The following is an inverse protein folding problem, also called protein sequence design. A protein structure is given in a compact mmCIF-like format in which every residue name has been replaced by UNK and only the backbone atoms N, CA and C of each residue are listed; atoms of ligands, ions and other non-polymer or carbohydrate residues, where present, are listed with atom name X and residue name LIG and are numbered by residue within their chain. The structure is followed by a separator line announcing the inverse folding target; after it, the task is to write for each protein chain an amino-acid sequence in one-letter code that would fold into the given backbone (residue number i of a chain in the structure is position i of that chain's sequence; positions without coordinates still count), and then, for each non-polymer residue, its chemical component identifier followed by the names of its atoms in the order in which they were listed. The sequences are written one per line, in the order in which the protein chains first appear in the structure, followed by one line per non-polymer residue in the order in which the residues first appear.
data_IF_088843128619
#
_entry.id   IF_088843128619
#
_cell.length_a   1.000
_cell.length_b   1.000
_cell.length_c   1.000
_cell.angle_alpha   90.00
_cell.angle_beta   90.00
_cell.angle_gamma   90.00
#
_symmetry.space_group_name_H-M   'P 1'
#
loop_
_entity.id
_entity.type
_entity.pdbx_description
1 polymer ?
#
# COMPACT_ATOMS: atom_id res chain seq x y z
N UNK A 1 8.68 2.55 -53.41
CA UNK A 1 9.85 2.48 -52.49
C UNK A 1 9.33 1.55 -51.07
N UNK A 2 10.03 0.26 -50.97
CA UNK A 2 9.22 -0.16 -50.00
C UNK A 2 10.71 0.34 -48.29
N UNK A 3 10.06 1.45 -48.13
CA UNK A 3 10.82 1.74 -46.72
C UNK A 3 11.08 0.15 -45.15
N UNK A 4 12.31 -0.03 -44.86
CA UNK A 4 11.56 -1.02 -44.68
C UNK A 4 12.16 -0.21 -42.74
N UNK A 5 11.49 -0.27 -41.82
CA UNK A 5 11.84 0.17 -40.20
C UNK A 5 13.34 0.35 -39.96
N UNK A 6 14.10 1.05 -39.30
CA UNK A 6 14.85 0.91 -39.11
C UNK A 6 15.66 1.04 -37.51
N UNK A 7 16.05 0.34 -36.66
CA UNK A 7 16.08 0.35 -35.16
C UNK A 7 17.43 1.94 -34.86
N UNK A 8 16.16 2.90 -34.18
CA UNK A 8 17.04 3.66 -33.48
C UNK A 8 17.10 3.50 -31.95
N UNK A 9 18.29 4.30 -31.28
CA UNK A 9 18.59 4.05 -29.57
C UNK A 9 18.16 5.23 -29.26
N UNK A 10 16.99 5.96 -28.58
CA UNK A 10 17.02 7.25 -27.61
C UNK A 10 17.21 7.06 -26.22
N UNK A 11 18.48 7.69 -25.49
CA UNK A 11 18.61 7.64 -23.78
C UNK A 11 18.82 9.08 -23.53
N UNK A 12 18.47 9.35 -22.28
CA UNK A 12 18.51 10.67 -22.08
C UNK A 12 18.47 10.36 -20.37
N UNK A 13 19.61 11.22 -19.70
CA UNK A 13 19.79 10.96 -18.11
C UNK A 13 18.81 12.01 -17.21
N UNK A 14 17.91 12.02 -16.39
CA UNK A 14 17.24 12.92 -15.26
C UNK A 14 18.00 12.81 -13.96
N UNK A 15 18.02 13.94 -13.45
CA UNK A 15 17.97 13.78 -12.52
C UNK A 15 16.59 14.24 -11.49
N UNK A 16 16.38 13.55 -10.58
CA UNK A 16 15.55 13.80 -9.53
C UNK A 16 15.70 13.94 -8.12
N UNK A 17 14.77 14.80 -7.58
CA UNK A 17 15.05 14.71 -5.85
C UNK A 17 13.72 14.42 -5.69
N UNK A 18 13.76 13.08 -4.82
CA UNK A 18 12.34 12.69 -4.22
C UNK A 18 12.36 12.95 -2.54
N UNK A 19 11.33 14.02 -2.38
CA UNK A 19 11.49 14.59 -1.02
C UNK A 19 9.47 14.42 -1.06
N UNK A 20 9.29 14.28 0.41
CA UNK A 20 8.17 14.42 0.87
C UNK A 20 8.09 14.48 2.22
N UNK A 21 7.02 15.67 2.88
CA UNK A 21 6.76 15.59 4.49
C UNK A 21 5.71 14.33 4.47
N UNK A 22 5.94 13.82 6.16
CA UNK A 22 5.50 12.87 6.57
C UNK A 22 5.05 12.92 7.89
N UNK A 23 3.87 12.16 8.29
CA UNK A 23 3.75 11.46 10.24
C UNK A 23 4.17 10.25 10.44
N UNK A 24 4.99 10.57 11.51
CA UNK A 24 5.30 9.71 12.05
C UNK A 24 4.75 9.29 13.44
N UNK A 25 4.78 8.28 13.65
CA UNK A 25 4.04 7.49 14.95
C UNK A 25 4.69 6.32 15.57
N UNK A 26 5.09 6.27 17.16
CA UNK A 26 6.10 5.50 17.30
C UNK A 26 5.17 5.01 18.45
N UNK A 27 5.09 4.00 18.95
CA UNK A 27 4.71 3.20 19.46
C UNK A 27 5.24 3.34 20.68
N UNK A 28 4.26 3.52 21.84
CA UNK A 28 4.85 3.67 23.22
C UNK A 28 5.78 2.26 23.78
N UNK A 29 6.91 2.92 24.47
CA UNK A 29 7.82 2.42 25.05
C UNK A 29 9.01 1.87 23.55
N UNK A 30 8.87 2.90 22.77
CA UNK A 30 9.99 2.60 21.41
C UNK A 30 10.74 3.37 22.03
N UNK A 31 12.03 2.38 21.63
CA UNK A 31 13.44 3.07 22.27
C UNK A 31 13.60 2.22 23.96
N UNK A 32 12.98 1.61 24.68
CA UNK A 32 12.92 1.51 25.84
C UNK A 32 13.76 0.59 26.14
N UNK A 33 13.85 -0.80 24.88
CA UNK A 33 14.06 -1.69 24.62
C UNK A 33 15.22 -1.31 23.23
N UNK A 34 16.34 -1.48 23.15
CA UNK A 34 17.14 -1.19 21.30
C UNK A 34 17.47 -2.42 20.89
N UNK A 35 16.98 -3.59 21.63
CA UNK A 35 17.22 -4.83 20.71
C UNK A 35 15.95 -5.08 19.95
N UNK A 36 14.54 -4.34 20.34
CA UNK A 36 13.25 -5.06 20.23
C UNK A 36 13.15 -3.80 18.53
N UNK A 37 12.40 -4.62 17.75
CA UNK A 37 12.65 -3.96 16.27
C UNK A 37 10.92 -4.48 16.30
N UNK A 38 9.89 -3.12 15.90
CA UNK A 38 8.65 -2.82 15.57
C UNK A 38 8.10 -3.20 14.05
N UNK A 39 6.82 -4.11 13.84
CA UNK A 39 6.36 -3.75 13.05
C UNK A 39 6.07 -2.24 12.23
N UNK A 40 6.20 -2.39 11.07
CA UNK A 40 6.28 -0.79 10.57
C UNK A 40 4.33 -1.17 9.39
N UNK A 41 3.70 0.03 9.48
CA UNK A 41 2.65 0.65 8.73
C UNK A 41 2.98 1.69 7.33
N UNK A 42 3.15 1.75 6.47
CA UNK A 42 3.08 2.87 5.26
C UNK A 42 1.27 2.66 4.99
N UNK A 43 1.18 4.32 5.16
CA UNK A 43 -0.26 4.36 5.32
C UNK A 43 -0.32 5.86 3.92
N UNK A 44 -1.05 5.29 3.18
CA UNK A 44 -1.65 5.97 2.04
C UNK A 44 -2.51 6.73 2.34
N UNK A 45 -2.89 8.33 2.18
CA UNK A 45 -4.00 8.96 2.31
C UNK A 45 -4.95 9.44 0.71
N UNK A 46 -6.54 9.45 0.95
CA UNK A 46 -7.07 9.81 -0.51
C UNK A 46 -6.90 11.13 -0.94
N UNK A 47 -7.43 11.41 -2.01
CA UNK A 47 -6.87 12.70 -2.85
C UNK A 47 -7.54 13.46 -2.35
N UNK A 48 -8.44 13.66 -0.96
CA UNK A 48 -8.56 14.93 -0.27
C UNK A 48 -7.79 15.42 0.31
N UNK A 49 -6.55 14.09 1.38
CA UNK A 49 -5.43 15.00 2.16
C UNK A 49 -4.08 15.59 1.41
N UNK A 50 -4.39 15.57 -0.17
CA UNK A 50 -3.02 16.25 -0.93
C UNK A 50 -2.71 17.21 -0.56
N UNK A 51 -1.51 18.03 -0.68
CA UNK A 51 -1.18 19.23 -0.65
C UNK A 51 0.09 19.54 0.44
N UNK A 52 0.24 20.14 1.58
CA UNK A 52 1.23 20.41 2.17
C UNK A 52 0.90 20.75 3.51
N UNK A 53 -0.51 20.72 4.58
CA UNK A 53 -0.86 20.37 5.44
C UNK A 53 -0.83 18.86 6.13
N UNK A 54 0.01 19.09 7.07
CA UNK A 54 0.63 17.61 7.45
C UNK A 54 -1.17 17.21 8.26
N UNK A 55 -1.44 17.98 8.89
CA UNK A 55 -2.35 17.58 9.76
C UNK A 55 -3.71 17.60 9.81
N UNK A 56 -3.64 17.60 8.24
CA UNK A 56 -5.08 16.89 7.36
C UNK A 56 -5.01 14.90 7.08
N UNK A 57 -3.36 14.99 6.80
CA UNK A 57 -3.09 13.08 6.69
C UNK A 57 -3.35 12.35 7.68
N UNK A 58 -3.87 12.66 9.02
CA UNK A 58 -3.71 12.25 10.18
C UNK A 58 -5.36 12.08 9.79
N UNK A 59 -6.07 12.87 9.61
CA UNK A 59 -7.55 13.09 9.35
C UNK A 59 -8.34 11.66 9.43
N UNK A 60 -8.16 10.16 9.00
CA UNK A 60 -8.54 9.27 8.53
C UNK A 60 -7.13 7.88 8.32
N UNK A 61 -7.53 6.93 8.56
CA UNK A 61 -6.45 5.29 8.79
C UNK A 61 -6.26 5.04 9.81
N UNK A 62 -4.69 4.51 10.16
CA UNK A 62 -4.33 3.46 11.44
C UNK A 62 -3.98 4.80 12.24
N UNK A 63 -3.45 6.02 12.35
CA UNK A 63 -3.04 6.93 13.32
C UNK A 63 -3.96 7.30 14.23
N UNK A 64 -5.21 7.18 14.10
CA UNK A 64 -6.01 7.50 15.01
C UNK A 64 -6.69 6.23 15.59
N UNK A 65 -5.95 5.68 15.52
CA UNK A 65 -6.73 3.64 16.18
C UNK A 65 -5.48 3.16 17.53
N UNK A 66 -5.99 3.12 18.69
CA UNK A 66 -5.09 2.67 19.73
C UNK A 66 -4.38 1.74 19.14
N UNK A 67 -5.45 0.20 18.97
CA UNK A 67 -5.03 -0.85 18.73
C UNK A 67 -3.36 -0.85 17.58
N UNK A 68 -3.45 -0.03 16.29
CA UNK A 68 -2.47 0.94 15.92
C UNK A 68 -1.54 1.67 16.44
N UNK A 69 -1.78 2.24 16.59
CA UNK A 69 -0.45 3.36 17.75
C UNK A 69 0.17 2.78 18.70
N UNK A 70 -0.32 1.52 19.34
CA UNK A 70 0.77 0.88 20.51
C UNK A 70 1.24 -0.24 19.80
N UNK A 71 1.25 -0.80 18.69
CA UNK A 71 1.47 -1.94 18.27
C UNK A 71 2.70 -1.59 17.00
N UNK A 72 2.58 -0.29 16.02
CA UNK A 72 3.39 -0.51 14.97
C UNK A 72 4.01 1.28 14.71
N UNK A 73 5.14 0.86 14.02
CA UNK A 73 5.68 2.57 13.89
C UNK A 73 4.47 2.69 12.37
N UNK A 74 4.49 3.95 12.91
CA UNK A 74 2.91 4.16 11.51
C UNK A 74 4.09 5.48 10.50
N UNK A 75 4.05 5.21 9.34
CA UNK A 75 4.58 6.29 8.62
C UNK A 75 2.94 6.66 7.79
N UNK A 76 2.83 7.68 7.60
CA UNK A 76 2.27 8.62 7.13
C UNK A 76 2.68 10.04 5.63
N UNK A 77 3.17 9.70 4.85
CA UNK A 77 3.83 10.79 3.85
C UNK A 77 2.29 11.49 3.04
N UNK A 78 2.78 12.76 2.63
CA UNK A 78 1.86 13.82 2.01
C UNK A 78 2.34 13.73 0.58
N UNK A 79 1.41 13.35 0.22
CA UNK A 79 1.12 13.65 -1.32
C UNK A 79 0.80 15.30 -2.00
N UNK A 80 1.90 15.51 -3.05
CA UNK A 80 1.03 17.10 -3.04
C UNK A 80 0.26 17.16 -4.29
N UNK A 81 -0.34 18.33 -4.05
CA UNK A 81 -1.92 19.07 -4.91
C UNK A 81 -0.98 18.58 -6.14
N UNK A 82 -2.06 17.88 -7.13
CA UNK A 82 -2.00 17.68 -8.63
C UNK A 82 -1.08 16.65 -8.96
N UNK A 83 -0.32 15.29 -7.67
CA UNK A 83 -0.25 14.25 -7.95
C UNK A 83 -0.70 13.10 -7.39
N UNK A 84 0.20 12.14 -7.74
CA UNK A 84 -0.75 10.94 -7.27
C UNK A 84 0.35 9.96 -6.36
N UNK A 85 0.76 8.76 -5.89
CA UNK A 85 1.33 8.28 -5.25
C UNK A 85 2.74 7.34 -6.26
N UNK A 86 3.82 7.69 -5.93
CA UNK A 86 4.65 7.56 -6.59
C UNK A 86 5.51 6.41 -6.55
N UNK A 87 5.79 4.93 -6.37
CA UNK A 87 6.74 4.06 -5.91
C UNK A 87 8.07 4.32 -5.62
N UNK A 88 8.69 5.13 -6.35
CA UNK A 88 10.23 5.60 -6.24
C UNK A 88 10.07 6.36 -5.06
N UNK A 89 9.75 7.70 -4.62
CA UNK A 89 9.14 8.23 -3.48
C UNK A 89 8.81 7.35 -2.06
N UNK A 90 8.22 6.56 -2.41
CA UNK A 90 7.82 5.42 -1.56
C UNK A 90 8.62 4.97 -0.92
N UNK A 91 9.28 4.16 -1.67
CA UNK A 91 10.43 3.25 -1.43
C UNK A 91 11.50 3.43 -0.87
N UNK A 92 11.77 4.85 -1.28
CA UNK A 92 12.74 6.00 -1.01
C UNK A 92 12.45 5.87 0.41
N UNK A 93 11.09 6.47 1.13
CA UNK A 93 10.83 6.89 1.78
C UNK A 93 11.12 5.86 3.03
N UNK A 94 10.77 4.45 2.87
CA UNK A 94 10.53 3.25 3.03
C UNK A 94 12.01 3.08 3.84
N UNK A 95 13.09 2.82 3.09
CA UNK A 95 14.36 2.56 3.01
C UNK A 95 14.79 3.32 3.94
N UNK A 96 14.88 4.79 4.14
CA UNK A 96 15.25 5.93 4.89
C UNK A 96 14.80 5.63 6.23
N UNK A 97 13.23 5.09 6.50
CA UNK A 97 12.50 4.98 7.72
C UNK A 97 13.84 3.43 8.43
N UNK A 98 13.37 2.80 7.54
CA UNK A 98 14.18 1.53 7.47
C UNK A 98 15.48 1.20 8.60
N UNK A 99 16.50 2.39 7.60
CA UNK A 99 17.60 2.97 8.78
C UNK A 99 17.70 3.87 9.25
N UNK A 100 16.78 4.30 9.62
CA UNK A 100 16.50 5.38 10.82
C UNK A 100 15.58 4.97 12.23
N UNK A 101 15.46 3.69 12.54
CA UNK A 101 14.23 3.27 12.91
C UNK A 101 14.77 1.66 13.40
N UNK A 102 13.86 1.72 14.44
CA UNK A 102 14.26 0.16 14.74
C UNK A 102 13.11 -0.65 14.22
N UNK A 103 13.07 -1.25 12.64
CA UNK A 103 11.88 -1.75 12.06
C UNK A 103 12.02 -2.89 12.20
N UNK A 104 11.21 -3.83 12.42
CA UNK A 104 11.16 -5.15 11.93
C UNK A 104 10.95 -5.42 9.56
N UNK A 105 12.13 -5.19 9.12
CA UNK A 105 11.62 -5.61 7.90
C UNK A 105 11.09 -6.63 7.33
N UNK A 106 10.68 -7.80 8.31
CA UNK A 106 10.23 -8.78 7.95
C UNK A 106 8.58 -8.96 8.15
N UNK A 107 8.12 -7.93 8.93
CA UNK A 107 7.05 -7.21 9.23
C UNK A 107 6.48 -5.31 8.81
N UNK A 108 6.49 -5.12 7.41
CA UNK A 108 6.26 -4.58 6.93
C UNK A 108 5.16 -4.35 6.20
N UNK A 109 3.90 -3.49 6.52
CA UNK A 109 2.60 -3.49 5.92
C UNK A 109 2.52 -2.32 4.63
N UNK A 110 1.54 -2.36 3.93
CA UNK A 110 1.19 -1.14 3.41
C UNK A 110 -0.47 -1.15 3.26
N UNK A 111 -0.86 -0.31 3.51
CA UNK A 111 -2.58 0.65 3.39
C UNK A 111 -2.62 1.62 2.84
N UNK A 112 -4.29 1.68 2.05
CA UNK A 112 -4.30 3.18 1.85
C UNK A 112 -6.08 3.05 1.66
N UNK A 113 -6.74 4.61 1.54
CA UNK A 113 -7.85 4.90 1.14
C UNK A 113 -7.79 5.05 -0.02
N UNK A 114 -9.27 5.23 -1.17
CA UNK A 114 -9.08 5.61 -2.57
C UNK A 114 -7.99 6.29 -3.03
N UNK A 115 -7.49 6.49 -3.51
CA UNK A 115 -6.31 7.59 -4.33
C UNK A 115 -5.09 6.55 -3.55
N UNK A 116 -5.07 6.41 -2.05
CA UNK A 116 -4.26 5.38 -1.31
C UNK A 116 -4.40 4.45 -2.05
N UNK A 117 -6.01 3.80 -1.96
CA UNK A 117 -6.26 2.05 -2.22
C UNK A 117 -5.33 2.13 -3.76
N UNK A 118 -5.31 2.50 -4.61
CA UNK A 118 -5.13 2.68 -5.91
C UNK A 118 -3.28 2.62 -5.79
N UNK A 119 -2.81 3.40 -4.74
CA UNK A 119 -1.15 3.27 -4.44
C UNK A 119 -0.88 2.42 -3.66
N UNK A 120 -1.49 1.86 -2.99
CA UNK A 120 -1.79 0.27 -2.42
C UNK A 120 -1.34 -0.93 -3.41
N UNK A 121 -2.59 -1.14 -3.95
CA UNK A 121 -2.52 -2.06 -5.29
C UNK A 121 -1.21 -1.62 -5.95
N UNK A 122 -0.69 -1.09 -6.68
CA UNK A 122 0.09 -0.43 -7.24
C UNK A 122 1.56 -0.48 -7.24
N UNK A 123 1.93 -0.46 -5.80
CA UNK A 123 2.95 -0.30 -4.58
C UNK A 123 2.98 -1.92 -4.56
N UNK A 124 2.39 -2.69 -3.69
CA UNK A 124 2.52 -3.91 -3.42
C UNK A 124 2.48 -5.14 -4.28
N UNK A 125 2.14 -4.77 -5.58
CA UNK A 125 1.52 -5.06 -6.18
C UNK A 125 3.55 -5.23 -7.49
N UNK A 126 3.87 -3.86 -7.88
CA UNK A 126 5.04 -3.75 -8.33
C UNK A 126 6.38 -4.30 -7.66
N UNK A 127 6.39 -3.85 -6.44
CA UNK A 127 7.34 -4.36 -4.90
C UNK A 127 6.80 -5.34 -4.17
N UNK A 128 6.27 -6.91 -4.36
CA UNK A 128 5.83 -7.57 -3.17
C UNK A 128 6.55 -8.28 -2.12
N UNK A 129 7.75 -8.19 -2.76
CA UNK A 129 8.64 -8.27 -1.64
C UNK A 129 9.32 -7.50 -0.53
N UNK A 130 8.78 -6.81 -0.16
CA UNK A 130 9.26 -5.65 0.23
C UNK A 130 7.63 -5.65 1.43
N UNK A 131 6.88 -6.56 1.54
CA UNK A 131 5.43 -5.87 2.24
C UNK A 131 5.59 -7.46 2.79
N UNK A 132 4.64 -7.71 3.88
CA UNK A 132 4.19 -9.02 4.65
C UNK A 132 2.95 -9.21 4.12
N UNK A 133 2.04 -8.15 4.35
CA UNK A 133 0.77 -7.91 4.13
C UNK A 133 0.55 -6.85 3.43
N UNK A 134 -0.64 -6.51 2.45
CA UNK A 134 -1.13 -4.99 1.97
C UNK A 134 -2.72 -5.04 2.54
N UNK A 135 -3.75 -3.69 2.83
CA UNK A 135 -4.49 -3.58 3.06
C UNK A 135 -5.06 -2.22 2.11
N UNK A 136 -5.55 -2.39 0.90
CA UNK A 136 -6.18 -1.45 -0.03
C UNK A 136 -7.45 -1.60 0.08
N UNK A 137 -7.84 0.09 0.39
CA UNK A 137 -9.52 0.29 0.97
C UNK A 137 -10.14 0.99 -0.48
N UNK A 138 -11.08 0.97 -0.95
CA UNK A 138 -11.79 1.13 -1.59
C UNK A 138 -10.73 1.77 -3.18
N UNK A 139 -10.05 0.97 -3.69
CA UNK A 139 -9.21 1.52 -4.47
C UNK A 139 -9.14 0.43 -5.60
N UNK A 140 -8.63 0.59 -6.78
CA UNK A 140 -8.21 -0.55 -7.72
C UNK A 140 -6.72 -0.70 -7.93
N UNK A 141 -6.26 -1.94 -9.18
CA UNK A 141 -4.79 -2.02 -9.76
C UNK A 141 -5.34 -2.41 -10.85
N UNK A 142 -3.51 -2.75 -11.78
CA UNK A 142 -4.01 -3.24 -13.19
C UNK A 142 -3.26 -4.56 -12.23
N UNK A 143 -4.55 -5.61 -13.29
CA UNK A 143 -4.60 -6.78 -13.04
C UNK A 143 -3.98 -7.46 -14.22
N UNK A 144 -2.88 -6.71 -15.09
CA UNK A 144 -1.99 -6.90 -15.79
C UNK A 144 -0.48 -7.11 -15.32
N UNK A 145 -0.47 -6.33 -14.51
CA UNK A 145 0.71 -7.12 -13.46
C UNK A 145 0.62 -8.13 -12.70
N UNK A 146 -0.28 -8.78 -12.25
CA UNK A 146 -0.52 -10.18 -11.93
C UNK A 146 -0.50 -11.25 -13.11
N UNK A 147 -0.64 -10.42 -14.49
CA UNK A 147 -1.12 -11.49 -15.63
C UNK A 147 0.85 -12.05 -15.91
N UNK A 148 1.78 -10.84 -16.31
CA UNK A 148 2.98 -11.07 -16.46
C UNK A 148 3.94 -11.51 -15.45
N UNK A 149 3.34 -11.34 -14.13
CA UNK A 149 3.94 -12.11 -13.36
C UNK A 149 3.77 -13.80 -13.25
N UNK A 150 2.61 -13.95 -13.29
CA UNK A 150 1.87 -15.44 -13.70
C UNK A 150 2.48 -15.78 -14.97
N UNK A 151 3.02 -15.57 -15.83
CA UNK A 151 3.34 -16.28 -17.46
C UNK A 151 4.96 -15.83 -16.96
N UNK A 152 5.52 -14.93 -16.91
CA UNK A 152 6.57 -14.68 -17.46
C UNK A 152 7.86 -14.40 -16.18
N UNK A 153 7.13 -13.71 -14.64
CA UNK A 153 7.91 -13.99 -13.67
C UNK A 153 7.68 -14.62 -12.26
N UNK A 154 8.17 -15.99 -12.57
CA UNK A 154 8.10 -16.61 -11.43
C UNK A 154 8.37 -15.99 -10.04
N UNK A 155 9.39 -15.31 -9.97
CA UNK A 155 10.08 -14.58 -8.53
C UNK A 155 8.85 -13.87 -7.88
N UNK A 156 8.54 -12.63 -8.63
CA UNK A 156 7.52 -12.07 -8.61
C UNK A 156 6.34 -12.67 -8.12
N UNK A 157 5.95 -13.89 -8.64
CA UNK A 157 4.45 -14.85 -8.60
C UNK A 157 4.56 -15.52 -7.11
N UNK A 158 5.71 -15.89 -6.93
CA UNK A 158 6.15 -16.37 -5.56
C UNK A 158 6.02 -15.68 -4.35
N UNK A 159 6.24 -14.09 -4.61
CA UNK A 159 6.35 -13.25 -3.51
C UNK A 159 4.56 -12.62 -3.31
N UNK A 160 3.97 -12.84 -4.37
CA UNK A 160 2.69 -12.67 -4.36
C UNK A 160 1.59 -13.49 -3.45
N UNK A 161 1.95 -15.09 -3.68
CA UNK A 161 1.67 -15.94 -2.74
C UNK A 161 1.96 -16.40 -1.45
N UNK A 162 2.83 -15.34 -1.05
CA UNK A 162 3.64 -15.09 0.22
C UNK A 162 2.66 -14.02 1.11
N UNK A 163 2.50 -12.97 0.07
CA UNK A 163 1.68 -12.20 0.77
C UNK A 163 0.66 -11.76 1.06
N UNK A 164 -0.12 -11.49 2.29
CA UNK A 164 -1.15 -11.34 2.66
C UNK A 164 -1.71 -10.22 1.73
N UNK A 165 -2.68 -10.37 1.22
CA UNK A 165 -3.71 -9.77 0.43
C UNK A 165 -5.26 -9.11 1.16
N UNK A 166 -5.77 -8.13 1.75
CA UNK A 166 -6.93 -8.27 2.31
C UNK A 166 -7.45 -7.17 1.53
N UNK A 167 -8.55 -7.14 0.86
CA UNK A 167 -9.47 -6.10 0.38
C UNK A 167 -10.09 -5.08 0.55
N UNK A 168 -10.38 -3.89 1.10
CA UNK A 168 -12.12 -3.37 1.56
C UNK A 168 -12.76 -2.44 0.75
N UNK A 169 -13.90 -2.56 0.81
CA UNK A 169 -14.79 -1.75 -0.12
C UNK A 169 -16.20 -1.53 0.17
N UNK A 170 -16.88 -0.34 -0.55
CA UNK A 170 -18.25 -0.23 0.05
C UNK A 170 -19.00 -0.87 -0.99
N UNK A 171 -20.37 -1.45 -0.57
CA UNK A 171 -20.79 -2.12 -1.78
C UNK A 171 -21.78 -1.07 -2.50
N UNK A 172 -21.99 0.34 -1.92
CA UNK A 172 -22.74 1.19 -2.56
C UNK A 172 -21.61 2.45 -3.31
N UNK A 173 -20.74 2.45 -3.27
CA UNK A 173 -19.48 3.36 -3.49
C UNK A 173 -19.54 3.47 -5.74
N UNK A 174 -19.93 4.43 -5.39
CA UNK A 174 -20.17 5.02 -7.24
C UNK A 174 -19.31 6.12 -7.51
N UNK A 175 -18.03 6.23 -6.74
CA UNK A 175 -17.09 7.23 -6.93
C UNK A 175 -15.96 6.30 -7.16
N UNK A 176 -15.13 4.96 -6.86
CA UNK A 176 -14.70 4.09 -6.95
C UNK A 176 -15.40 2.97 -6.98
N UNK A 177 -15.44 2.18 -7.85
CA UNK A 177 -17.01 1.31 -7.88
C UNK A 177 -16.31 -0.23 -6.83
N UNK A 178 -16.83 -1.29 -6.47
CA UNK A 178 -16.29 -2.37 -6.04
C UNK A 178 -16.01 -3.22 -6.94
N UNK A 179 -16.25 -3.30 -7.96
CA UNK A 179 -15.79 -3.74 -9.18
C UNK A 179 -14.38 -3.92 -9.47
N UNK A 180 -13.70 -2.70 -8.87
CA UNK A 180 -12.21 -2.72 -8.77
C UNK A 180 -11.36 -3.81 -8.06
N UNK A 181 -12.07 -3.90 -6.46
CA UNK A 181 -11.84 -4.78 -6.01
C UNK A 181 -11.96 -5.74 -6.15
N UNK A 182 -12.83 -6.32 -6.81
CA UNK A 182 -13.06 -7.43 -7.27
C UNK A 182 -12.35 -8.61 -8.28
N UNK A 183 -11.70 -7.61 -9.26
CA UNK A 183 -11.33 -7.92 -10.34
C UNK A 183 -10.20 -8.36 -9.87
N UNK A 184 -9.00 -7.27 -8.90
CA UNK A 184 -8.08 -7.62 -8.30
C UNK A 184 -7.88 -9.05 -7.70
N UNK A 185 -8.73 -9.05 -6.47
CA UNK A 185 -8.39 -10.21 -5.62
C UNK A 185 -9.20 -11.26 -6.80
N UNK A 186 -10.20 -11.03 -7.63
CA UNK A 186 -10.64 -12.33 -8.59
C UNK A 186 -9.36 -12.91 -9.67
N UNK A 187 -8.38 -11.61 -10.17
CA UNK A 187 -6.89 -12.08 -10.79
C UNK A 187 -6.08 -12.86 -10.21
N UNK A 188 -5.87 -12.18 -8.55
CA UNK A 188 -4.82 -12.87 -7.45
C UNK A 188 -5.22 -14.22 -7.40
N UNK A 189 -6.49 -14.47 -7.22
CA UNK A 189 -7.04 -16.20 -6.63
C UNK A 189 -7.03 -17.03 -7.80
N UNK A 190 -7.45 -16.48 -9.12
CA UNK A 190 -7.37 -17.21 -10.41
C UNK A 190 -5.82 -17.43 -10.54
N UNK A 191 -4.67 -16.64 -10.45
CA UNK A 191 -2.90 -16.45 -10.69
C UNK A 191 -2.67 -18.09 -9.14
N UNK A 192 -3.65 -18.33 -8.57
CA UNK A 192 -3.21 -19.35 -7.27
C UNK A 192 -2.72 -18.72 -5.83
N UNK A 193 -3.18 -17.49 -5.77
CA UNK A 193 -3.12 -16.86 -4.23
C UNK A 193 -3.63 -17.46 -3.16
N UNK A 194 -3.69 -17.75 -2.32
CA UNK A 194 -4.06 -18.08 -1.34
C UNK A 194 -5.01 -17.61 -0.08
N UNK A 195 -3.62 -16.43 0.10
CA UNK A 195 -4.16 -15.64 1.41
C UNK A 195 -4.74 -14.02 0.75
N UNK A 196 -5.70 -14.19 -0.19
CA UNK A 196 -6.60 -12.83 -0.74
C UNK A 196 -7.66 -12.98 -0.02
N UNK A 197 -8.19 -11.95 0.89
CA UNK A 197 -9.60 -11.49 1.20
C UNK A 197 -10.18 -10.41 0.77
N UNK A 198 -10.99 -10.71 0.37
CA UNK A 198 -12.09 -9.33 0.23
C UNK A 198 -13.11 -8.88 0.75
N UNK A 199 -13.37 -8.24 1.59
CA UNK A 199 -14.84 -7.57 2.44
C UNK A 199 -15.33 -6.41 1.69
N UNK A 200 -16.41 -7.00 1.53
CA UNK A 200 -17.77 -5.73 0.88
C UNK A 200 -18.55 -5.08 2.15
N UNK A 201 -18.73 -3.67 2.32
CA UNK A 201 -19.71 -3.21 3.47
C UNK A 201 -20.55 -2.79 2.27
N UNK A 202 -21.81 -3.77 2.45
CA UNK A 202 -23.06 -3.68 1.52
C UNK A 202 -23.65 -2.63 1.68
N UNK A 203 -23.43 -1.79 2.42
CA UNK A 203 -24.27 -0.28 2.95
C UNK A 203 -23.25 0.78 2.59
N UNK A 204 -22.12 0.62 2.90
CA UNK A 204 -21.39 1.68 2.78
C UNK A 204 -21.22 2.28 1.05
N UNK A 205 -20.91 3.33 0.56
CA UNK A 205 -20.41 4.32 -0.12
C UNK A 205 -18.95 4.46 -0.43
N UNK A 206 -18.55 5.23 -0.60
CA UNK A 206 -17.35 5.86 -0.98
C UNK A 206 -16.40 5.61 0.93
N UNK A 207 -16.60 6.32 1.40
CA UNK A 207 -16.65 5.88 3.22
C UNK A 207 -16.76 4.72 3.85
N UNK A 208 -15.75 3.61 2.47
CA UNK A 208 -15.69 2.31 3.56
C UNK A 208 -13.77 2.90 4.39
N UNK A 209 -13.22 3.06 4.24
CA UNK A 209 -12.01 3.75 5.67
C UNK A 209 -12.36 3.42 7.02
N UNK A 210 -13.65 4.13 7.31
CA UNK A 210 -13.90 4.43 8.81
C UNK A 210 -14.22 2.98 9.23
N UNK A 211 -14.63 2.14 8.46
CA UNK A 211 -14.94 1.09 9.26
C UNK A 211 -14.45 0.05 9.18
N UNK A 212 -13.35 0.00 7.83
CA UNK A 212 -12.16 -0.60 7.83
C UNK A 212 -11.19 -0.58 8.79
N UNK A 213 -10.81 0.65 9.36
CA UNK A 213 -9.73 0.73 10.54
C UNK A 213 -9.79 1.21 11.58
N UNK A 214 -11.51 1.07 11.72
CA UNK A 214 -12.33 0.56 12.91
C UNK A 214 -12.46 -0.97 13.38
N UNK A 215 -11.78 -2.01 12.37
CA UNK A 215 -12.18 -3.05 12.52
C UNK A 215 -10.64 -3.30 13.46
N UNK A 216 -10.84 -3.99 14.59
CA UNK A 216 -9.30 -4.07 15.14
C UNK A 216 -8.75 -5.56 14.67
N UNK A 217 -9.59 -6.58 13.64
CA UNK A 217 -9.34 -7.67 12.73
C UNK A 217 -7.62 -7.37 12.02
N UNK A 218 -8.04 -6.03 11.76
CA UNK A 218 -7.40 -5.70 10.70
C UNK A 218 -5.74 -5.55 10.95
N UNK A 219 -5.39 -5.30 12.15
CA UNK A 219 -4.27 -4.97 12.38
C UNK A 219 -3.53 -6.61 13.47
N UNK A 220 -4.63 -7.39 13.97
CA UNK A 220 -4.32 -8.53 14.45
C UNK A 220 -4.27 -9.05 13.26
N UNK A 221 -4.55 -9.34 11.92
CA UNK A 221 -4.16 -10.29 10.93
C UNK A 221 -2.90 -9.54 10.24
N UNK A 222 -2.51 -8.35 10.48
CA UNK A 222 -1.14 -7.80 10.18
C UNK A 222 -0.50 -8.35 10.70
N UNK A 223 -0.26 -8.44 12.22
CA UNK A 223 0.65 -9.13 12.66
C UNK A 223 0.90 -10.89 12.77
N UNK A 224 0.00 -11.50 12.36
CA UNK A 224 -0.29 -12.75 11.70
C UNK A 224 1.24 -13.20 10.55
N UNK A 225 1.43 -11.67 9.59
CA UNK A 225 1.51 -11.92 8.48
C UNK A 225 3.68 -11.17 8.76
N UNK A 226 4.14 -12.22 8.19
CA UNK A 226 5.95 -12.31 8.31
C UNK A 226 6.21 -12.57 6.63
N UNK A 227 6.88 -11.68 5.83
CA UNK A 227 8.09 -11.78 4.51
C UNK A 227 8.78 -13.09 4.82
#
# INVERSE_FOLDING_TARGET
MNTRPTAHKFSIERKQVLAADYLLSLPPGYGADTTKRWPLILFLHGAGERGTNLNIVAKHGPTKIEAAKNNFIIVSPQCPDGKIWSNDLLLALLDDIEKRYAVDTKRVYLTGLSMGGFGTWNLGLSHPERFAAIAPVCGGGQTIQITLAQYFDAATMANYKRMGIWAFHGGKDTTVTPDESEHMVGALKKAGCTDVKLTIYPEAQHDSWTKTYANPELFTWFLEHTR
#
